data_IF_569512647948
#
_entry.id   IF_569512647948
#
_cell.length_a   1.000
_cell.length_b   1.000
_cell.length_c   1.000
_cell.angle_alpha   90.00
_cell.angle_beta   90.00
_cell.angle_gamma   90.00
#
_symmetry.space_group_name_H-M   'P 1'
#
loop_
_entity.id
_entity.type
_entity.pdbx_description
1 polymer ?
#
# COMPACT_ATOMS: atom_id res chain seq x y z
N UNK A 1 -35.69 -46.90 -30.05
CA UNK A 1 -37.11 -47.66 -29.68
C UNK A 1 -37.62 -46.83 -28.57
N UNK A 2 -38.73 -46.46 -28.31
CA UNK A 2 -39.28 -45.54 -27.48
C UNK A 2 -39.74 -45.24 -25.91
N UNK A 3 -39.77 -44.20 -25.97
CA UNK A 3 -40.06 -43.37 -24.66
C UNK A 3 -41.44 -43.56 -24.49
N UNK A 4 -42.31 -44.01 -23.02
CA UNK A 4 -43.60 -43.47 -23.19
C UNK A 4 -43.69 -43.23 -21.67
N UNK A 5 -43.71 -41.93 -21.25
CA UNK A 5 -45.41 -41.11 -21.49
C UNK A 5 -46.32 -41.07 -20.42
N UNK A 6 -46.78 -40.51 -19.77
CA UNK A 6 -47.24 -40.38 -19.43
C UNK A 6 -47.62 -38.47 -18.79
N UNK A 7 -48.30 -37.70 -19.62
CA UNK A 7 -49.00 -36.54 -18.94
C UNK A 7 -50.56 -36.21 -18.87
N UNK A 8 -51.19 -34.79 -18.29
CA UNK A 8 -52.25 -34.72 -18.32
C UNK A 8 -52.35 -33.70 -17.73
N UNK A 9 -52.88 -31.78 -18.99
CA UNK A 9 -53.85 -32.10 -19.13
C UNK A 9 -55.42 -32.01 -18.18
N UNK A 10 -55.73 -30.59 -17.79
CA UNK A 10 -56.65 -29.72 -18.60
C UNK A 10 -56.94 -28.29 -17.39
N UNK A 11 -57.39 -27.33 -17.66
CA UNK A 11 -57.85 -26.49 -19.11
C UNK A 11 -57.96 -24.88 -18.00
N UNK A 12 -57.64 -24.17 -18.90
CA UNK A 12 -58.62 -22.66 -20.01
C UNK A 12 -59.38 -21.52 -18.50
N UNK A 13 -59.52 -20.76 -19.13
CA UNK A 13 -59.26 -19.84 -20.12
C UNK A 13 -59.29 -18.27 -19.70
N UNK A 14 -58.65 -17.38 -20.10
CA UNK A 14 -59.02 -15.93 -20.74
C UNK A 14 -60.23 -15.17 -21.48
N UNK A 15 -60.48 -14.11 -21.52
CA UNK A 15 -59.96 -12.82 -21.92
C UNK A 15 -61.40 -11.94 -21.74
N UNK A 16 -61.44 -10.56 -22.59
CA UNK A 16 -62.09 -9.90 -23.31
C UNK A 16 -62.74 -8.62 -22.39
N UNK A 17 -61.86 -7.35 -22.38
CA UNK A 17 -62.15 -6.15 -23.25
C UNK A 17 -62.64 -4.87 -22.93
N UNK A 18 -62.36 -3.50 -23.46
CA UNK A 18 -62.82 -2.24 -23.36
C UNK A 18 -63.53 -1.79 -22.41
N UNK A 19 -63.57 -0.38 -22.29
CA UNK A 19 -62.86 0.47 -22.75
C UNK A 19 -63.54 1.61 -23.39
N UNK A 20 -63.00 2.95 -22.22
CA UNK A 20 -63.73 4.49 -22.90
C UNK A 20 -63.78 5.14 -21.13
N UNK A 21 -63.33 6.24 -21.20
CA UNK A 21 -63.25 7.47 -21.45
C UNK A 21 -64.61 8.18 -21.81
N UNK A 22 -64.65 9.15 -21.19
CA UNK A 22 -64.50 10.41 -20.90
C UNK A 22 -64.12 12.04 -19.31
N UNK A 23 -63.36 12.90 -19.38
CA UNK A 23 -63.47 13.86 -18.50
C UNK A 23 -64.48 14.27 -17.87
N UNK A 24 -64.03 15.08 -16.53
CA UNK A 24 -64.16 16.30 -16.34
C UNK A 24 -63.95 17.53 -15.29
N UNK A 25 -63.46 18.31 -15.47
CA UNK A 25 -62.55 19.10 -14.77
C UNK A 25 -62.42 19.39 -13.06
N UNK A 26 -61.20 19.99 -12.85
CA UNK A 26 -60.97 21.22 -11.78
C UNK A 26 -62.46 22.05 -10.61
N UNK A 27 -61.90 22.66 -9.76
CA UNK A 27 -60.59 23.31 -9.42
C UNK A 27 -60.88 23.17 -7.60
N UNK A 28 -59.33 23.82 -7.35
CA UNK A 28 -59.39 24.22 -5.58
C UNK A 28 -57.95 24.20 -5.35
N UNK A 29 -56.89 25.32 -5.37
CA UNK A 29 -55.88 25.46 -4.91
C UNK A 29 -55.90 26.11 -3.26
N UNK A 30 -55.22 25.65 -1.76
CA UNK A 30 -55.21 26.55 -0.91
C UNK A 30 -53.69 26.38 -0.95
N UNK A 31 -53.47 27.33 -0.23
CA UNK A 31 -51.76 28.09 0.14
C UNK A 31 -51.36 27.18 0.86
N UNK A 32 -49.52 26.68 0.61
CA UNK A 32 -48.66 26.48 1.99
C UNK A 32 -48.58 27.41 2.77
N UNK A 33 -48.39 27.03 4.24
CA UNK A 33 -48.29 27.57 5.20
C UNK A 33 -48.43 26.64 6.19
N UNK A 34 -47.83 25.07 7.05
CA UNK A 34 -47.64 24.92 8.44
C UNK A 34 -46.25 24.47 8.35
N UNK A 35 -45.73 24.45 9.67
CA UNK A 35 -44.44 24.69 10.40
C UNK A 35 -43.61 23.39 10.52
N UNK A 36 -42.18 23.13 10.10
CA UNK A 36 -41.27 22.13 10.73
C UNK A 36 -41.91 21.32 11.87
N UNK A 37 -42.36 20.25 12.10
CA UNK A 37 -42.33 19.46 13.35
C UNK A 37 -41.76 18.49 12.38
N UNK A 38 -40.73 17.83 13.73
CA UNK A 38 -39.70 17.60 13.71
C UNK A 38 -40.20 15.74 13.84
N UNK A 39 -40.12 14.68 12.57
CA UNK A 39 -40.10 13.50 13.07
C UNK A 39 -38.18 12.95 12.39
N UNK A 40 -37.57 12.81 13.08
CA UNK A 40 -35.87 12.64 13.21
C UNK A 40 -35.97 11.35 13.15
N UNK A 41 -36.43 10.43 11.94
CA UNK A 41 -36.05 8.81 11.72
C UNK A 41 -34.58 8.51 12.11
N UNK A 42 -33.92 8.23 13.33
CA UNK A 42 -32.97 8.36 13.90
C UNK A 42 -32.43 6.78 13.66
N UNK A 43 -31.67 6.43 12.35
CA UNK A 43 -30.85 5.04 12.05
C UNK A 43 -29.83 5.28 12.91
N UNK A 44 -30.08 4.54 14.17
CA UNK A 44 -29.09 4.42 14.83
C UNK A 44 -28.00 3.78 14.61
N UNK A 45 -26.84 4.30 14.46
CA UNK A 45 -25.85 3.27 14.44
C UNK A 45 -25.41 2.03 15.30
N UNK A 46 -26.10 0.71 15.78
CA UNK A 46 -25.97 0.24 16.71
C UNK A 46 -24.51 -0.14 17.62
N UNK A 47 -24.57 0.58 18.45
CA UNK A 47 -22.88 1.14 19.34
C UNK A 47 -22.99 0.05 20.28
N UNK A 48 -21.98 -1.01 19.52
CA UNK A 48 -22.18 -2.51 20.03
C UNK A 48 -22.14 -2.67 21.45
N UNK A 49 -22.29 -3.44 22.68
CA UNK A 49 -22.53 -2.88 24.01
C UNK A 49 -20.64 -3.14 24.94
N UNK A 50 -20.43 -1.75 25.04
CA UNK A 50 -19.39 -1.63 25.74
C UNK A 50 -18.91 -2.40 27.50
N UNK A 51 -19.35 -4.02 26.80
CA UNK A 51 -19.19 -4.57 28.66
C UNK A 51 -18.16 -5.92 28.29
N UNK A 52 -17.57 -5.67 29.30
CA UNK A 52 -16.70 -7.00 29.94
C UNK A 52 -16.01 -7.98 29.22
N UNK A 53 -15.32 -7.65 28.33
CA UNK A 53 -13.78 -8.16 28.09
C UNK A 53 -13.32 -8.27 29.64
N UNK A 54 -12.48 -9.19 30.18
CA UNK A 54 -11.48 -8.98 31.10
C UNK A 54 -10.56 -8.03 31.12
N UNK A 55 -10.38 -6.82 31.37
CA UNK A 55 -9.18 -5.82 30.81
C UNK A 55 -8.68 -6.53 31.88
N UNK A 56 -7.60 -7.43 31.72
CA UNK A 56 -6.57 -7.93 33.08
C UNK A 56 -5.64 -6.48 32.73
N UNK A 57 -5.91 -5.95 33.56
CA UNK A 57 -4.82 -4.54 33.50
C UNK A 57 -3.29 -4.77 33.89
N UNK A 58 -2.75 -5.69 33.09
CA UNK A 58 -1.47 -6.08 33.18
C UNK A 58 -1.13 -3.99 33.22
N UNK A 59 -0.94 -3.56 34.34
CA UNK A 59 -0.06 -2.36 33.94
C UNK A 59 0.96 -2.26 33.06
N UNK A 60 1.32 -1.80 32.20
CA UNK A 60 2.57 -2.05 31.33
C UNK A 60 3.95 -1.41 32.37
N UNK A 61 4.82 -2.99 32.27
CA UNK A 61 5.94 -2.59 33.11
C UNK A 61 7.08 -1.59 32.15
N UNK A 62 7.67 -1.22 32.83
CA UNK A 62 8.52 -0.30 32.10
C UNK A 62 9.57 -1.11 31.19
N UNK A 63 9.47 -1.50 29.88
CA UNK A 63 10.07 -2.19 29.08
C UNK A 63 10.47 -1.68 27.65
N UNK A 64 11.91 -2.44 27.61
CA UNK A 64 12.59 -1.88 26.97
C UNK A 64 12.12 -1.79 25.74
N UNK A 65 10.97 -2.59 25.27
CA UNK A 65 10.76 -2.98 24.29
C UNK A 65 9.89 -2.11 23.69
N UNK A 66 9.36 -1.04 24.79
CA UNK A 66 8.74 0.43 24.35
C UNK A 66 9.31 1.05 23.10
N UNK A 67 10.48 0.97 22.84
CA UNK A 67 11.07 1.23 21.70
C UNK A 67 11.51 0.86 20.59
N UNK A 68 10.76 -0.40 20.24
CA UNK A 68 10.84 -0.48 19.13
C UNK A 68 10.40 0.09 17.39
N UNK A 69 9.77 1.20 17.95
CA UNK A 69 9.37 1.93 16.64
C UNK A 69 10.15 2.79 16.61
N UNK A 70 11.73 2.81 17.00
CA UNK A 70 12.95 3.24 16.39
C UNK A 70 13.95 2.72 15.15
N UNK A 71 12.78 1.94 15.09
CA UNK A 71 13.48 0.86 13.84
C UNK A 71 12.87 1.23 12.56
N UNK A 72 11.91 1.31 12.42
CA UNK A 72 10.90 1.76 11.11
C UNK A 72 11.21 3.55 11.21
N UNK A 73 11.39 3.69 12.15
CA UNK A 73 11.06 5.20 11.92
C UNK A 73 13.01 5.79 11.15
N UNK A 74 14.06 5.04 11.70
CA UNK A 74 15.07 5.34 11.03
C UNK A 74 15.06 4.57 9.85
N UNK A 75 14.64 3.27 9.52
CA UNK A 75 14.48 2.79 8.28
C UNK A 75 13.60 4.08 7.02
N UNK A 76 12.53 4.92 7.46
CA UNK A 76 12.08 5.81 7.09
C UNK A 76 12.69 6.61 7.12
N UNK A 77 14.21 7.18 7.56
CA UNK A 77 15.38 8.08 7.36
C UNK A 77 15.93 7.90 6.24
N UNK A 78 16.65 6.44 6.49
CA UNK A 78 17.59 5.86 5.70
C UNK A 78 17.00 6.04 4.36
N UNK A 79 15.53 5.47 3.67
CA UNK A 79 15.81 5.56 2.72
C UNK A 79 15.02 6.67 1.88
N UNK A 80 15.15 8.35 3.17
CA UNK A 80 15.14 9.52 2.21
C UNK A 80 16.74 10.14 1.99
N UNK A 81 17.61 9.43 2.81
CA UNK A 81 18.97 9.95 2.49
C UNK A 81 19.70 9.06 1.75
N UNK A 82 19.18 7.89 1.22
CA UNK A 82 19.62 7.07 0.30
C UNK A 82 19.16 7.86 -1.29
N UNK A 83 18.14 8.37 -1.49
CA UNK A 83 17.84 9.36 -2.18
C UNK A 83 18.73 10.68 -2.41
N UNK A 84 18.74 11.48 -1.33
CA UNK A 84 19.07 12.67 -1.33
C UNK A 84 20.86 12.73 -1.36
N UNK A 85 21.53 12.18 -0.47
CA UNK A 85 22.56 12.07 -0.65
C UNK A 85 23.85 11.57 -1.52
N UNK A 86 23.25 10.10 -2.16
CA UNK A 86 24.14 10.17 -2.99
C UNK A 86 24.16 11.36 -4.79
N UNK A 87 22.77 11.75 -4.44
CA UNK A 87 22.29 12.94 -5.38
C UNK A 87 23.09 13.96 -5.71
N UNK A 88 23.05 14.68 -3.99
CA UNK A 88 23.58 15.44 -4.00
C UNK A 88 25.43 15.23 -3.89
N UNK A 89 25.85 14.67 -4.12
CA UNK A 89 27.07 14.51 -4.41
C UNK A 89 27.61 14.13 -5.51
N UNK A 90 27.12 13.42 -6.32
CA UNK A 90 26.98 13.07 -8.35
C UNK A 90 26.84 14.35 -8.75
N UNK A 91 25.82 15.58 -8.24
CA UNK A 91 25.62 16.86 -8.47
C UNK A 91 26.90 17.53 -8.52
N UNK A 92 27.43 17.60 -6.90
CA UNK A 92 28.93 18.27 -7.32
C UNK A 92 30.03 17.96 -7.32
N UNK A 93 30.02 16.80 -8.08
CA UNK A 93 30.86 15.92 -9.06
C UNK A 93 30.69 16.57 -10.13
N UNK A 94 29.56 16.86 -10.49
CA UNK A 94 29.67 17.49 -12.25
C UNK A 94 29.11 15.87 -12.93
N UNK A 95 29.03 14.72 -11.99
CA UNK A 95 29.16 13.45 -12.79
C UNK A 95 27.15 13.02 -13.01
N UNK A 96 26.24 13.61 -12.83
CA UNK A 96 25.30 14.13 -13.47
C UNK A 96 24.40 15.02 -13.60
N UNK A 97 23.58 15.42 -15.04
CA UNK A 97 23.09 15.94 -15.23
C UNK A 97 22.22 16.75 -14.16
N UNK A 98 21.71 17.71 -13.18
CA UNK A 98 21.19 17.71 -12.04
C UNK A 98 19.71 18.16 -11.99
N UNK A 99 19.12 17.98 -13.23
CA UNK A 99 17.61 17.98 -13.01
C UNK A 99 17.02 16.92 -13.12
N UNK A 100 16.74 16.05 -11.46
CA UNK A 100 15.82 14.99 -12.35
C UNK A 100 16.38 13.58 -12.58
N UNK A 101 17.61 13.52 -12.44
CA UNK A 101 17.94 11.89 -12.86
C UNK A 101 17.39 10.92 -12.34
N UNK A 102 17.52 9.84 -12.68
CA UNK A 102 17.07 8.55 -12.19
C UNK A 102 17.89 8.58 -10.47
N UNK A 103 17.35 7.80 -9.75
CA UNK A 103 17.53 7.88 -8.23
C UNK A 103 18.80 6.37 -8.62
N UNK A 104 19.41 5.89 -9.12
CA UNK A 104 20.15 4.55 -9.71
C UNK A 104 21.31 5.31 -9.77
N UNK A 105 21.32 6.27 -10.55
CA UNK A 105 22.28 6.96 -11.64
C UNK A 105 22.62 8.34 -10.64
N UNK A 106 22.38 8.76 -9.76
CA UNK A 106 22.43 9.46 -8.66
C UNK A 106 23.43 8.41 -7.42
N UNK A 107 23.05 7.28 -7.58
CA UNK A 107 23.66 6.40 -6.74
C UNK A 107 24.46 5.54 -7.67
N UNK A 108 25.17 5.97 -8.89
CA UNK A 108 25.80 5.07 -10.02
C UNK A 108 27.83 5.26 -9.64
N UNK A 109 27.85 6.56 -9.52
CA UNK A 109 29.07 7.24 -10.15
C UNK A 109 29.72 7.10 -8.29
N UNK A 110 31.29 6.59 -8.40
CA UNK A 110 31.87 7.01 -7.38
C UNK A 110 32.14 8.28 -7.00
N UNK A 111 31.95 8.97 -5.55
CA UNK A 111 31.99 8.16 -4.64
C UNK A 111 30.59 8.23 -3.85
N UNK A 112 29.45 8.86 -4.86
CA UNK A 112 28.18 9.15 -4.18
C UNK A 112 27.66 7.20 -4.38
N UNK A 113 28.25 6.29 -5.13
CA UNK A 113 28.05 4.87 -5.26
C UNK A 113 28.10 3.67 -3.94
N UNK A 114 29.50 3.99 -2.79
CA UNK A 114 29.78 3.46 -1.86
C UNK A 114 28.82 3.90 -0.70
N UNK A 115 27.90 5.10 -1.24
CA UNK A 115 26.95 5.63 0.22
C UNK A 115 25.70 4.91 -0.27
N UNK A 116 25.53 5.52 -1.60
CA UNK A 116 23.87 4.71 -1.73
C UNK A 116 23.77 3.09 -1.80
N UNK A 117 25.12 1.95 -1.90
CA UNK A 117 25.16 0.45 -1.64
C UNK A 117 24.72 0.64 -0.17
N UNK A 118 25.59 1.65 0.74
CA UNK A 118 25.35 0.67 2.29
C UNK A 118 24.20 1.87 2.72
N UNK A 119 23.51 2.56 2.26
CA UNK A 119 21.90 2.95 2.37
C UNK A 119 20.78 1.97 2.16
N UNK A 120 20.80 1.29 1.02
CA UNK A 120 19.84 0.14 0.49
C UNK A 120 20.44 -1.15 1.59
N UNK A 121 21.94 -1.57 1.97
CA UNK A 121 22.10 -2.19 2.55
C UNK A 121 21.42 -2.38 4.08
N UNK A 122 21.84 -1.60 4.78
CA UNK A 122 21.18 -0.52 5.85
C UNK A 122 19.23 -1.01 5.85
N UNK A 123 18.94 -0.28 4.63
CA UNK A 123 17.29 -0.71 4.78
C UNK A 123 16.98 -1.67 4.64
N UNK A 124 17.62 -2.81 3.51
CA UNK A 124 17.79 -3.94 3.91
C UNK A 124 17.52 -4.76 5.30
N UNK A 125 18.60 -4.74 5.73
CA UNK A 125 18.57 -5.39 7.05
C UNK A 125 17.36 -4.85 8.08
N UNK A 126 17.38 -3.58 8.26
CA UNK A 126 16.03 -3.07 8.75
C UNK A 126 15.06 -3.41 8.68
N UNK A 127 15.04 -3.55 7.14
CA UNK A 127 13.10 -4.07 6.45
C UNK A 127 12.73 -5.54 7.35
N UNK A 128 13.94 -6.45 7.19
CA UNK A 128 13.94 -8.00 7.91
C UNK A 128 13.42 -7.58 9.50
N UNK A 129 14.07 -6.50 10.45
CA UNK A 129 14.05 -6.40 11.51
C UNK A 129 12.68 -5.71 12.07
N UNK A 130 11.67 -4.85 11.16
CA UNK A 130 10.85 -4.30 11.17
C UNK A 130 9.73 -5.83 10.98
N UNK A 131 10.09 -6.31 9.94
CA UNK A 131 8.93 -7.26 9.35
C UNK A 131 8.86 -8.99 10.42
N UNK A 132 10.13 -9.13 11.10
CA UNK A 132 9.67 -9.80 12.54
C UNK A 132 8.73 -9.38 13.61
N UNK A 133 9.09 -7.98 13.70
CA UNK A 133 8.64 -7.30 15.11
C UNK A 133 7.20 -7.32 14.53
N UNK A 134 6.74 -6.64 13.22
CA UNK A 134 5.25 -6.73 12.37
C UNK A 134 4.65 -7.99 12.52
N UNK A 135 5.21 -9.03 12.51
CA UNK A 135 5.02 -10.07 12.10
C UNK A 135 4.39 -10.81 13.59
N UNK A 136 5.25 -10.56 14.49
CA UNK A 136 4.82 -11.07 16.43
C UNK A 136 4.00 -10.10 16.44
N UNK A 137 3.58 -8.66 15.97
CA UNK A 137 2.49 -8.24 16.58
C UNK A 137 1.22 -8.38 15.81
N UNK A 138 1.09 -8.91 14.33
CA UNK A 138 0.46 -9.43 13.94
C UNK A 138 -0.36 -10.94 14.58
N UNK A 139 0.33 -11.28 14.79
CA UNK A 139 0.32 -13.15 15.96
C UNK A 139 -0.39 -12.40 17.63
N UNK A 140 0.06 -11.45 17.87
CA UNK A 140 -0.73 -11.42 18.88
C UNK A 140 -2.10 -10.40 19.15
N UNK A 141 -1.94 -9.68 17.80
CA UNK A 141 -3.45 -9.16 17.14
C UNK A 141 -4.46 -10.14 17.00
N UNK A 142 -4.27 -10.99 16.21
CA UNK A 142 -4.93 -12.50 16.04
C UNK A 142 -5.37 -13.37 16.96
N UNK A 143 -4.59 -13.32 18.60
CA UNK A 143 -4.76 -14.23 19.94
C UNK A 143 -5.84 -13.02 20.19
N UNK A 144 -5.55 -11.92 20.23
CA UNK A 144 -6.68 -11.10 20.63
C UNK A 144 -8.01 -11.02 20.06
N UNK A 145 -8.33 -10.89 18.86
CA UNK A 145 -9.20 -11.25 18.05
C UNK A 145 -10.07 -12.59 18.39
N UNK A 146 -9.41 -13.75 18.75
CA UNK A 146 -10.08 -15.34 19.09
C UNK A 146 -10.46 -14.61 20.45
N UNK A 147 -10.00 -14.26 21.27
CA UNK A 147 -10.69 -13.92 22.70
C UNK A 147 -11.79 -13.07 22.65
N UNK A 148 -11.54 -12.21 21.76
CA UNK A 148 -12.85 -11.68 21.45
C UNK A 148 -14.34 -12.40 21.11
N UNK A 149 -13.56 -13.17 20.02
CA UNK A 149 -14.72 -13.78 19.56
C UNK A 149 -15.28 -15.43 20.35
N UNK A 150 -14.49 -15.81 21.15
CA UNK A 150 -15.31 -16.64 22.07
C UNK A 150 -15.95 -15.53 23.44
N UNK A 151 -16.02 -14.15 22.96
CA UNK A 151 -16.81 -13.76 24.30
C UNK A 151 -18.17 -12.99 23.79
N UNK A 152 -18.23 -12.59 22.91
CA UNK A 152 -19.29 -11.86 22.22
C UNK A 152 -19.59 -12.28 20.78
N UNK A 153 -19.20 -13.03 20.03
CA UNK A 153 -19.56 -12.79 18.17
C UNK A 153 -18.67 -14.15 17.64
N UNK A 154 -19.78 -15.13 16.88
CA UNK A 154 -19.12 -16.02 15.83
C UNK A 154 -18.09 -15.53 15.48
N UNK A 155 -17.09 -16.25 15.00
CA UNK A 155 -15.53 -16.20 14.34
C UNK A 155 -16.02 -15.94 13.04
N UNK A 156 -15.85 -14.52 12.61
CA UNK A 156 -15.45 -14.04 10.94
C UNK A 156 -14.10 -14.80 10.37
N UNK A 157 -14.27 -16.24 9.76
CA UNK A 157 -13.29 -17.05 9.22
C UNK A 157 -12.37 -16.41 7.84
N UNK A 158 -13.30 -15.49 7.20
CA UNK A 158 -12.94 -14.80 5.76
C UNK A 158 -11.62 -13.55 6.82
N UNK A 159 -12.16 -12.74 7.28
CA UNK A 159 -11.30 -11.67 8.40
C UNK A 159 -10.23 -12.48 8.48
N UNK A 160 -10.39 -13.48 9.26
CA UNK A 160 -9.45 -14.24 10.04
C UNK A 160 -8.06 -15.04 9.51
N UNK A 161 -8.79 -15.58 8.34
CA UNK A 161 -7.81 -16.68 7.42
C UNK A 161 -6.95 -15.29 6.58
N UNK A 162 -7.49 -13.94 5.74
CA UNK A 162 -7.13 -12.62 5.61
C UNK A 162 -6.16 -12.27 5.90
N UNK A 163 -5.89 -11.88 7.67
CA UNK A 163 -4.94 -11.72 8.81
C UNK A 163 -3.49 -12.79 8.82
N UNK A 164 -4.39 -13.68 8.83
CA UNK A 164 -3.30 -15.14 8.88
C UNK A 164 -2.77 -15.16 7.26
N UNK A 165 -3.16 -14.76 6.06
CA UNK A 165 -2.17 -14.98 4.62
C UNK A 165 -1.43 -13.43 4.46
N UNK A 166 -2.05 -12.39 4.93
CA UNK A 166 -1.22 -10.99 5.24
C UNK A 166 -0.51 -11.45 5.86
N UNK A 167 -0.46 -12.01 6.73
CA UNK A 167 1.07 -12.12 7.84
C UNK A 167 1.94 -13.04 7.01
N UNK A 168 1.55 -14.32 6.49
CA UNK A 168 2.63 -14.63 5.51
C UNK A 168 2.89 -13.88 3.92
N UNK A 169 2.41 -13.09 3.87
CA UNK A 169 2.57 -12.08 2.73
C UNK A 169 3.77 -11.17 3.21
N UNK A 170 3.57 -10.30 3.78
CA UNK A 170 4.61 -9.60 4.92
C UNK A 170 5.66 -10.13 4.91
N UNK A 171 5.77 -11.16 5.47
CA UNK A 171 6.92 -11.73 5.93
C UNK A 171 7.44 -11.99 4.14
N UNK A 172 7.24 -12.93 3.42
CA UNK A 172 7.86 -13.13 2.15
C UNK A 172 7.92 -11.81 1.39
N UNK A 173 7.70 -10.90 1.42
CA UNK A 173 7.45 -10.04 0.43
C UNK A 173 8.46 -9.16 0.86
N UNK A 174 9.06 -8.73 2.63
CA UNK A 174 9.79 -8.08 3.41
C UNK A 174 11.29 -8.82 3.01
N UNK A 175 11.58 -10.39 2.72
CA UNK A 175 12.32 -10.95 2.39
C UNK A 175 13.00 -10.39 0.60
N UNK A 176 11.60 -10.61 0.12
CA UNK A 176 12.25 -10.16 -1.65
C UNK A 176 12.70 -8.31 -1.43
N UNK A 177 11.91 -7.76 -0.45
CA UNK A 177 12.48 -6.21 -1.02
C UNK A 177 13.87 -6.08 -0.06
N UNK A 178 14.41 -7.10 0.46
CA UNK A 178 15.99 -6.87 1.27
C UNK A 178 16.61 -7.41 -0.13
N UNK A 179 16.50 -8.65 -0.29
CA UNK A 179 17.47 -9.60 -1.35
C UNK A 179 17.32 -8.03 -2.66
N UNK A 180 15.82 -7.69 -2.79
CA UNK A 180 16.25 -7.03 -4.29
C UNK A 180 16.63 -5.75 -4.54
N UNK A 181 17.17 -5.22 -2.71
CA UNK A 181 17.92 -3.91 -2.25
C UNK A 181 19.21 -4.27 -2.48
N UNK A 182 19.58 -5.18 -1.73
CA UNK A 182 20.85 -5.66 -1.81
C UNK A 182 21.40 -5.96 -3.05
N UNK A 183 20.49 -6.78 -3.88
CA UNK A 183 21.44 -6.63 -5.63
C UNK A 183 20.96 -5.16 -5.82
N UNK A 184 20.12 -4.52 -5.98
CA UNK A 184 19.96 -3.19 -6.75
C UNK A 184 21.68 -2.01 -6.17
N UNK A 185 21.59 -2.25 -4.68
CA UNK A 185 22.97 -1.66 -4.26
C UNK A 185 24.42 -2.10 -4.83
N UNK A 186 24.49 -3.52 -4.99
CA UNK A 186 25.72 -3.70 -4.94
C UNK A 186 25.87 -4.11 -6.57
N UNK A 187 24.95 -4.15 -7.44
CA UNK A 187 25.08 -4.01 -8.70
C UNK A 187 24.87 -3.21 -9.35
N UNK A 188 25.64 -2.04 -9.46
CA UNK A 188 25.60 -0.42 -10.15
C UNK A 188 24.56 -0.51 -11.22
N UNK A 189 23.83 0.25 -11.62
CA UNK A 189 23.11 0.47 -13.18
C UNK A 189 24.58 0.89 -14.54
N UNK A 190 25.55 1.22 -14.17
CA UNK A 190 26.49 1.83 -15.49
C UNK A 190 27.38 0.55 -15.46
N UNK A 191 27.64 0.18 -14.32
CA UNK A 191 28.50 -1.36 -14.61
C UNK A 191 28.00 -2.59 -14.55
N UNK A 192 26.95 -2.96 -14.46
CA UNK A 192 25.88 -4.14 -14.42
C UNK A 192 24.47 -3.99 -14.44
N UNK A 193 24.07 -3.44 -15.73
CA UNK A 193 22.23 -2.95 -15.51
C UNK A 193 21.40 -4.11 -15.60
N UNK A 194 22.17 -5.66 -16.02
CA UNK A 194 20.86 -6.82 -15.77
C UNK A 194 20.77 -7.14 -14.29
N UNK A 195 22.18 -7.17 -13.43
CA UNK A 195 21.78 -7.01 -11.83
C UNK A 195 20.88 -6.34 -11.44
N UNK A 196 21.12 -5.22 -11.99
CA UNK A 196 20.49 -4.00 -11.37
C UNK A 196 19.24 -4.17 -11.13
N UNK A 197 18.72 -4.59 -12.46
CA UNK A 197 17.12 -4.65 -12.77
C UNK A 197 16.46 -5.60 -12.31
N UNK A 198 17.45 -6.78 -12.45
CA UNK A 198 16.66 -8.17 -11.14
C UNK A 198 16.86 -7.56 -9.76
N UNK A 199 17.34 -6.39 -9.29
CA UNK A 199 17.01 -6.34 -8.11
C UNK A 199 15.92 -5.26 -7.60
N UNK A 200 15.86 -4.90 -8.84
CA UNK A 200 14.54 -3.28 -9.16
C UNK A 200 12.99 -4.13 -9.00
N UNK A 201 13.18 -5.36 -10.15
CA UNK A 201 12.33 -6.04 -10.46
C UNK A 201 11.65 -7.01 -9.50
N UNK A 202 12.11 -7.22 -8.27
CA UNK A 202 11.81 -7.83 -7.16
C UNK A 202 11.48 -7.30 -6.06
N UNK A 203 12.55 -6.08 -5.57
CA UNK A 203 12.15 -5.15 -4.92
C UNK A 203 11.03 -4.19 -4.92
N UNK A 204 10.89 -3.66 -6.34
CA UNK A 204 9.25 -2.93 -6.26
C UNK A 204 7.87 -3.16 -5.78
N UNK A 205 8.24 -4.71 -7.09
CA UNK A 205 6.73 -4.76 -6.52
C UNK A 205 6.62 -5.89 -5.14
N UNK A 206 7.18 -5.92 -4.67
CA UNK A 206 7.59 -6.79 -3.22
C UNK A 206 7.04 -5.92 -2.23
N UNK A 207 7.15 -4.65 -2.57
CA UNK A 207 7.71 -3.34 -1.67
C UNK A 207 6.15 -2.83 -1.76
N UNK A 208 5.16 -2.66 -2.91
CA UNK A 208 3.82 -2.76 -3.01
C UNK A 208 3.13 -3.80 -2.22
N UNK A 209 3.05 -5.11 -2.53
CA UNK A 209 2.36 -6.29 -1.88
C UNK A 209 2.57 -6.48 -0.59
N UNK A 210 3.79 -5.98 -0.02
CA UNK A 210 4.13 -5.88 1.02
C UNK A 210 2.33 -4.45 1.69
N UNK A 211 2.97 -3.53 1.35
CA UNK A 211 2.10 -2.51 1.57
C UNK A 211 0.59 -2.22 1.65
N UNK A 212 -0.07 -2.72 0.76
CA UNK A 212 -1.12 -3.34 0.54
C UNK A 212 -1.53 -5.08 1.48
N UNK A 213 -0.93 -5.52 1.67
CA UNK A 213 -0.83 -6.37 2.58
C UNK A 213 -0.82 -6.04 4.08
N UNK A 214 -0.53 -4.92 3.93
CA UNK A 214 -0.56 -4.24 5.48
C UNK A 214 -1.66 -2.85 5.65
N UNK A 215 -2.18 -2.64 4.90
CA UNK A 215 -3.22 -1.96 4.58
C UNK A 215 -4.54 -3.08 5.26
N UNK A 216 -4.87 -4.41 4.46
CA UNK A 216 -5.34 -5.22 4.30
C UNK A 216 -5.31 -5.71 5.84
N UNK A 217 -4.03 -5.55 7.14
CA UNK A 217 -4.07 -6.00 8.64
C UNK A 217 -4.87 -4.99 8.96
N UNK A 218 -4.66 -3.92 8.74
CA UNK A 218 -5.18 -2.49 9.43
C UNK A 218 -6.90 -2.05 9.42
N UNK A 219 -7.17 -2.80 8.15
CA UNK A 219 -8.62 -2.60 7.96
C UNK A 219 -9.43 -3.67 8.71
N UNK A 220 -8.93 -4.68 8.91
CA UNK A 220 -9.33 -5.79 9.66
C UNK A 220 -9.23 -5.44 11.01
N UNK A 221 -8.41 -4.83 11.35
CA UNK A 221 -7.87 -4.43 12.76
C UNK A 221 -8.94 -3.47 13.41
N UNK A 222 -9.17 -2.41 12.36
CA UNK A 222 -10.51 -0.78 12.79
C UNK A 222 -11.63 -1.94 12.62
N UNK A 223 -12.31 -2.83 12.00
CA UNK A 223 -13.42 -3.20 11.75
C UNK A 223 -13.46 -3.48 13.21
N UNK A 224 -12.37 -4.36 14.15
CA UNK A 224 -13.02 -4.96 15.34
C UNK A 224 -12.21 -3.70 16.31
N UNK A 225 -12.51 -2.44 16.25
CA UNK A 225 -12.01 -1.18 17.06
C UNK A 225 -10.43 -1.98 17.90
N UNK A 226 -9.56 -2.45 16.93
CA UNK A 226 -8.49 -2.89 17.96
C UNK A 226 -7.07 -1.54 17.15
N UNK A 227 -7.33 -1.02 16.27
CA UNK A 227 -6.19 0.05 16.00
C UNK A 227 -7.31 0.80 15.18
N UNK A 228 -6.88 2.09 15.00
CA UNK A 228 -7.38 3.67 14.23
C UNK A 228 -7.15 2.92 12.63
N UNK A 229 -8.15 3.57 12.00
CA UNK A 229 -7.53 3.29 10.36
C UNK A 229 -6.39 3.60 9.59
N UNK A 230 -6.47 3.15 8.44
CA UNK A 230 -5.03 3.06 7.71
C UNK A 230 -5.16 4.13 6.62
N UNK A 231 -6.22 5.12 6.96
CA UNK A 231 -6.27 6.46 6.14
C UNK A 231 -4.70 6.90 5.45
N UNK A 232 -4.06 7.35 6.81
CA UNK A 232 -2.74 8.01 5.86
C UNK A 232 -1.79 6.66 4.78
N UNK A 233 -1.95 5.23 5.13
CA UNK A 233 -1.24 4.08 4.75
C UNK A 233 -1.60 4.02 3.35
N UNK A 234 -3.18 3.82 2.94
CA UNK A 234 -3.93 3.99 1.61
C UNK A 234 -3.58 5.01 0.96
N UNK A 235 -3.39 6.49 1.31
CA UNK A 235 -2.98 7.40 0.64
C UNK A 235 -1.32 7.41 0.15
N UNK A 236 -0.20 7.04 1.06
CA UNK A 236 0.74 6.49 0.48
C UNK A 236 1.06 5.72 0.02
N UNK A 237 0.48 4.70 -0.41
CA UNK A 237 0.41 3.50 -1.02
C UNK A 237 -0.70 3.70 -2.64
N UNK A 238 -1.65 4.34 -2.69
CA UNK A 238 -1.81 5.39 -3.65
C UNK A 238 -0.95 5.99 -4.49
N UNK A 239 -0.35 6.59 -4.08
CA UNK A 239 0.53 7.48 -4.59
C UNK A 239 1.69 6.49 -4.84
N UNK A 240 2.29 5.56 -4.20
CA UNK A 240 3.42 4.85 -4.46
C UNK A 240 2.99 4.15 -5.78
N UNK A 241 1.81 3.61 -5.42
CA UNK A 241 0.83 2.25 -6.92
C UNK A 241 1.05 3.63 -8.15
N UNK A 242 0.02 4.24 -8.40
CA UNK A 242 0.19 5.24 -9.34
C UNK A 242 1.40 5.77 -9.43
N UNK A 243 2.26 6.37 -9.08
CA UNK A 243 3.53 6.58 -9.13
C UNK A 243 4.59 5.75 -10.03
N UNK A 244 4.38 4.34 -9.62
CA UNK A 244 5.58 3.36 -9.98
C UNK A 244 4.54 2.73 -11.84
N UNK A 245 3.27 2.82 -11.68
CA UNK A 245 2.55 2.85 -13.15
C UNK A 245 2.81 3.91 -13.88
N UNK A 246 2.56 4.89 -13.89
CA UNK A 246 3.50 6.45 -14.56
C UNK A 246 4.70 6.31 -14.67
N UNK A 247 5.80 5.71 -13.93
CA UNK A 247 7.09 5.57 -13.97
C UNK A 247 7.26 4.53 -15.26
N UNK A 248 6.92 3.27 -15.01
CA UNK A 248 6.59 2.40 -16.14
C UNK A 248 6.19 2.67 -17.50
N UNK A 249 4.98 2.92 -17.61
CA UNK A 249 4.59 3.69 -18.77
C UNK A 249 5.38 4.77 -19.53
N UNK A 250 5.93 5.89 -18.73
CA UNK A 250 6.99 7.21 -18.79
C UNK A 250 8.79 6.42 -19.62
N UNK A 251 8.84 5.39 -19.15
CA UNK A 251 10.05 4.59 -19.33
C UNK A 251 9.47 3.87 -20.82
N UNK A 252 8.39 3.43 -20.69
CA UNK A 252 8.04 2.37 -22.09
C UNK A 252 7.94 3.45 -23.42
N UNK A 253 7.59 4.53 -23.12
CA UNK A 253 7.53 5.73 -24.14
C UNK A 253 8.41 6.44 -24.93
N UNK A 254 9.26 6.78 -23.85
CA UNK A 254 10.72 6.99 -23.72
C UNK A 254 11.79 5.66 -24.51
N UNK A 255 11.80 4.92 -24.04
CA UNK A 255 12.13 3.80 -25.09
C UNK A 255 12.03 3.39 -26.31
N UNK A 256 10.44 3.61 -26.56
CA UNK A 256 10.18 3.15 -27.58
C UNK A 256 10.38 4.98 -28.69
N UNK A 257 10.51 6.31 -28.30
CA UNK A 257 11.49 7.00 -28.89
C UNK A 257 12.80 6.97 -29.55
N UNK A 258 13.69 6.30 -28.48
CA UNK A 258 14.99 5.91 -28.51
C UNK A 258 15.35 4.80 -29.44
N UNK A 259 14.18 3.92 -29.71
CA UNK A 259 14.16 2.59 -31.08
C UNK A 259 15.05 1.53 -30.22
N UNK A 260 15.41 1.50 -29.29
CA UNK A 260 16.41 0.27 -28.64
C UNK A 260 16.50 0.64 -27.26
N UNK A 261 16.34 -0.71 -26.27
CA UNK A 261 16.46 -0.15 -24.87
C UNK A 261 18.12 0.02 -24.95
N UNK A 262 19.16 -0.36 -25.66
CA UNK A 262 20.60 -0.29 -25.47
C UNK A 262 21.02 0.97 -25.47
N UNK A 263 20.24 1.82 -26.44
CA UNK A 263 20.52 3.45 -26.43
C UNK A 263 20.06 4.11 -25.53
N UNK A 264 18.56 3.70 -24.69
CA UNK A 264 18.42 4.18 -24.03
C UNK A 264 18.79 4.21 -22.84
N UNK A 265 19.44 2.91 -22.32
CA UNK A 265 20.47 2.63 -21.20
C UNK A 265 21.99 3.14 -21.14
N UNK A 266 22.08 3.68 -22.58
CA UNK A 266 23.74 4.09 -22.92
C UNK A 266 24.00 5.32 -21.75
N UNK A 267 25.10 5.12 -20.85
CA UNK A 267 25.44 5.66 -19.73
C UNK A 267 26.09 7.37 -20.44
N UNK A 268 26.05 7.54 -21.71
CA UNK A 268 26.86 8.92 -22.07
C UNK A 268 25.54 9.58 -22.17
N UNK A 269 24.80 8.75 -22.58
CA UNK A 269 23.35 9.56 -22.84
C UNK A 269 22.45 9.68 -21.56
N UNK A 270 22.23 9.08 -20.97
CA UNK A 270 21.28 8.90 -20.07
C UNK A 270 22.36 9.57 -18.42
N UNK A 271 23.62 9.87 -17.69
CA UNK A 271 24.23 10.81 -17.01
C UNK A 271 24.28 11.96 -17.44
N UNK A 272 23.87 12.58 -18.72
CA UNK A 272 24.03 13.65 -18.97
C UNK A 272 22.87 14.23 -19.67
N UNK A 273 21.49 13.62 -19.86
CA UNK A 273 20.37 13.82 -20.50
C UNK A 273 19.91 15.26 -20.40
N UNK A 274 19.69 16.41 -21.36
CA UNK A 274 19.78 17.73 -21.01
C UNK A 274 18.31 18.22 -21.98
N UNK A 275 17.78 18.99 -21.65
CA UNK A 275 16.41 19.38 -22.67
C UNK A 275 16.93 19.32 -24.75
N UNK A 276 18.13 19.34 -25.02
CA UNK A 276 18.24 19.40 -26.23
C UNK A 276 18.08 18.08 -27.04
N UNK A 277 18.64 17.52 -26.01
CA UNK A 277 18.43 15.37 -26.25
C UNK A 277 17.02 14.89 -26.14
N UNK A 278 16.81 14.29 -27.70
CA UNK A 278 15.85 13.77 -27.49
C UNK A 278 14.70 12.71 -26.38
N UNK A 279 13.50 12.57 -26.58
CA UNK A 279 12.89 12.28 -25.17
C UNK A 279 13.09 12.64 -23.78
N UNK A 280 13.61 13.78 -23.90
CA UNK A 280 13.93 14.58 -22.68
C UNK A 280 13.26 14.60 -21.61
N UNK A 281 11.84 15.16 -21.93
CA UNK A 281 10.93 15.74 -21.28
C UNK A 281 10.09 14.33 -20.66
N UNK A 282 10.10 12.97 -21.42
CA UNK A 282 9.70 11.71 -21.03
C UNK A 282 10.35 11.27 -20.16
N UNK A 283 11.36 10.94 -20.14
CA UNK A 283 12.95 10.56 -18.95
C UNK A 283 12.11 11.02 -17.93
N UNK A 284 12.67 12.92 -17.71
CA UNK A 284 12.55 13.45 -16.87
C UNK A 284 11.37 13.29 -15.88
N UNK A 285 9.92 13.15 -16.51
CA UNK A 285 8.58 12.91 -16.10
C UNK A 285 8.77 11.65 -15.14
N UNK A 286 9.51 10.59 -15.98
CA UNK A 286 9.56 8.80 -15.23
C UNK A 286 10.07 9.07 -14.38
N UNK A 287 11.26 9.72 -14.39
CA UNK A 287 12.50 9.80 -13.15
C UNK A 287 11.65 10.58 -12.25
N UNK A 288 11.14 11.60 -12.41
CA UNK A 288 10.06 12.38 -11.29
C UNK A 288 9.06 11.11 -10.54
N UNK A 289 8.53 10.09 -11.81
CA UNK A 289 7.70 9.49 -11.05
C UNK A 289 8.56 8.28 -10.03
N UNK A 290 9.78 7.72 -10.81
CA UNK A 290 10.54 6.79 -9.84
C UNK A 290 10.68 7.56 -8.55
N UNK A 291 11.56 8.42 -8.07
CA UNK A 291 11.91 9.42 -6.91
C UNK A 291 10.40 9.46 -6.14
N UNK A 292 9.06 9.90 -6.63
CA UNK A 292 8.09 9.52 -5.92
C UNK A 292 7.91 8.03 -5.73
N UNK A 293 8.06 7.52 -5.77
CA UNK A 293 7.57 5.80 -5.89
C UNK A 293 8.58 5.17 -4.83
N UNK A 294 10.19 5.75 -4.79
CA UNK A 294 11.22 5.05 -3.73
C UNK A 294 11.24 5.74 -2.57
N UNK A 295 10.78 7.31 -2.38
CA UNK A 295 10.68 8.52 -1.38
C UNK A 295 9.46 7.97 -0.81
N UNK A 296 8.23 7.58 -0.97
CA UNK A 296 6.73 6.88 -0.69
C UNK A 296 7.44 6.00 0.62
N UNK A 297 8.15 4.97 0.21
CA UNK A 297 8.70 3.90 1.13
C UNK A 297 9.25 4.64 2.78
N UNK A 298 9.76 5.78 2.50
CA UNK A 298 10.25 6.58 3.72
C UNK A 298 8.90 6.50 5.05
N UNK A 299 8.03 7.63 4.56
CA UNK A 299 6.67 7.91 5.04
C UNK A 299 5.72 6.94 5.64
N UNK A 300 5.08 5.43 4.33
CA UNK A 300 5.75 4.09 5.06
C UNK A 300 6.27 3.74 6.34
N UNK A 301 7.62 3.64 6.11
CA UNK A 301 8.03 3.17 8.05
C UNK A 301 7.85 4.09 8.26
N UNK A 302 7.71 5.20 8.62
CA UNK A 302 7.24 6.11 9.53
C UNK A 302 6.10 5.92 10.31
N UNK A 303 4.73 5.83 9.00
CA UNK A 303 3.41 5.27 9.39
C UNK A 303 3.56 4.05 10.17
N UNK A 304 4.39 2.95 10.29
CA UNK A 304 4.82 1.91 10.86
C UNK A 304 5.26 2.10 11.90
N UNK A 305 6.16 2.87 12.33
CA UNK A 305 6.86 3.25 13.62
C UNK A 305 5.69 4.40 14.29
N UNK A 306 4.47 4.92 13.94
CA UNK A 306 3.79 5.94 14.68
C UNK A 306 2.80 4.34 15.56
N UNK A 307 2.60 3.49 14.59
CA UNK A 307 1.64 2.29 15.27
C UNK A 307 2.86 0.95 16.44
N UNK A 308 3.68 1.69 15.97
CA UNK A 308 4.73 0.47 16.49
C UNK A 308 4.80 1.30 17.99
N UNK A 309 4.66 2.84 18.12
CA UNK A 309 5.00 3.81 19.12
C UNK A 309 3.45 3.56 20.05
N UNK A 310 2.19 3.18 19.50
CA UNK A 310 1.28 3.15 19.82
C UNK A 310 0.36 2.21 20.69
N UNK A 311 1.33 1.03 19.93
CA UNK A 311 1.26 -0.47 20.95
C UNK A 311 1.40 -0.57 22.00
N UNK A 312 0.96 -0.78 23.00
CA UNK A 312 0.47 -0.65 24.84
C UNK A 312 1.19 -2.23 25.43
N UNK A 313 0.87 -3.11 24.31
CA UNK A 313 1.31 -4.43 25.04
C UNK A 313 2.69 -5.11 24.45
N UNK A 314 3.65 -4.60 23.90
CA UNK A 314 4.84 -5.40 23.62
C UNK A 314 5.28 -6.26 24.43
N UNK A 315 5.06 -6.24 25.95
CA UNK A 315 5.25 -7.40 27.31
C UNK A 315 4.95 -8.38 26.85
N UNK A 316 3.56 -8.46 26.49
CA UNK A 316 3.01 -9.72 26.29
C UNK A 316 3.64 -10.64 24.66
N UNK A 317 4.53 -10.04 24.10
CA UNK A 317 4.92 -10.54 22.94
C UNK A 317 6.33 -11.10 23.19
N UNK A 318 6.40 -12.67 22.75
CA UNK A 318 7.70 -13.35 22.87
C UNK A 318 8.81 -12.98 22.37
N UNK A 319 9.81 -12.24 22.22
CA UNK A 319 11.01 -12.35 21.22
C UNK A 319 11.68 -12.98 20.86
#
# INVERSE_FOLDING_TARGET
>A
MDKKRKLTKNDNDDDDRDKTFDTVTNDNAISITEPFTTDTTIISARKAPKNNLPHIYIQPKKSKKRHLWLLPFVNGIMVIMACFVPYTISVSNGSIYPIWPLVSDAGAVTPAAGYFSTFLDIIAILTICVSIILSKQIRYYKWELLQRFKLDRPIDERNFNCLVLSRKIIKITSILISVGLFITGNFRSIENLTGHMIGVTIFLPSGLIYGFSLICVYLILDSYGIQSPPTMLIIVMMISLLSSIFCVVLTVLSLLKHGSIWQYYNNELRLQWNPTMSGYYLHVLGDVCEWITLLSFGPLNIIISRRFRMFKRWDCIKF
#
